data_IF_870396366897
#
_entry.id   IF_870396366897
#
_cell.length_a   1.000
_cell.length_b   1.000
_cell.length_c   1.000
_cell.angle_alpha   90.00
_cell.angle_beta   90.00
_cell.angle_gamma   90.00
#
_symmetry.space_group_name_H-M   'P 1'
#
loop_
_entity.id
_entity.type
_entity.pdbx_description
1 polymer ?
#
# COMPACT_ATOMS: atom_id res chain seq x y z
N UNK A 1 -8.31 -1.19 10.74
CA UNK A 1 -7.49 -0.18 11.31
C UNK A 1 -7.60 0.75 10.08
N UNK A 2 -7.32 2.05 10.94
CA UNK A 2 -7.35 3.44 10.12
C UNK A 2 -5.95 4.62 10.25
N UNK A 3 -5.56 5.22 9.33
CA UNK A 3 -4.46 6.59 9.59
C UNK A 3 -5.28 7.53 8.78
N UNK A 4 -4.38 8.83 8.92
CA UNK A 4 -4.66 9.88 8.84
C UNK A 4 -4.16 10.04 6.92
N UNK A 5 -4.94 11.16 6.40
CA UNK A 5 -4.38 11.53 4.95
C UNK A 5 -3.46 12.29 4.84
N UNK A 6 -3.34 13.61 5.56
CA UNK A 6 -1.70 13.91 5.91
C UNK A 6 -1.01 12.91 6.72
N UNK A 7 0.16 12.62 6.28
CA UNK A 7 1.13 11.68 6.33
C UNK A 7 2.64 11.94 6.37
N UNK A 8 3.26 11.70 7.15
CA UNK A 8 4.75 11.86 7.43
C UNK A 8 5.26 10.90 6.00
N UNK A 9 6.43 11.73 5.39
CA UNK A 9 7.00 11.23 4.74
C UNK A 9 7.99 9.59 4.89
N UNK A 10 8.17 9.94 6.49
CA UNK A 10 8.51 8.75 7.49
C UNK A 10 7.85 7.04 7.05
N UNK A 11 6.18 7.56 7.27
CA UNK A 11 5.44 6.35 7.62
C UNK A 11 5.20 5.74 5.76
N UNK A 12 4.96 6.91 5.37
CA UNK A 12 4.31 6.48 4.02
C UNK A 12 5.58 6.02 2.84
N UNK A 13 6.74 6.30 3.17
CA UNK A 13 8.29 5.95 2.22
C UNK A 13 9.25 5.53 3.39
N UNK A 14 9.81 6.03 3.91
CA UNK A 14 11.28 5.80 5.14
C UNK A 14 10.88 4.07 5.90
N UNK A 15 9.92 4.26 6.48
CA UNK A 15 9.28 2.86 7.74
C UNK A 15 9.19 1.66 6.54
N UNK A 16 8.79 1.82 4.88
CA UNK A 16 8.71 1.08 3.96
C UNK A 16 10.13 0.64 3.41
N UNK A 17 11.21 1.26 4.03
CA UNK A 17 12.59 0.64 3.01
C UNK A 17 12.41 1.26 1.64
N UNK A 18 11.36 2.42 1.40
CA UNK A 18 11.67 2.75 0.14
C UNK A 18 12.71 3.93 0.10
N UNK A 19 14.06 4.03 -1.06
CA UNK A 19 14.74 4.62 -0.86
C UNK A 19 14.88 6.03 -1.18
N UNK A 20 14.90 7.60 -0.57
CA UNK A 20 14.49 8.68 -0.73
C UNK A 20 14.80 9.23 -2.06
N UNK A 21 15.45 8.83 -2.58
CA UNK A 21 15.84 9.15 -4.20
C UNK A 21 14.84 8.57 -5.11
N UNK A 22 14.01 7.50 -4.35
CA UNK A 22 12.70 6.82 -5.23
C UNK A 22 11.90 7.20 -6.45
N UNK A 23 12.09 6.96 -7.55
CA UNK A 23 10.92 7.93 -8.30
C UNK A 23 9.57 8.45 -7.93
N UNK A 24 8.83 7.10 -7.48
CA UNK A 24 7.64 7.55 -6.76
C UNK A 24 7.85 8.33 -5.41
N UNK A 25 8.39 8.84 -4.93
CA UNK A 25 8.82 10.12 -4.03
C UNK A 25 9.05 11.37 -5.01
N UNK A 26 9.07 11.63 -5.82
CA UNK A 26 9.08 12.81 -6.66
C UNK A 26 7.47 14.02 -5.99
N UNK A 27 8.02 15.09 -6.73
CA UNK A 27 6.57 15.62 -6.64
C UNK A 27 5.81 15.45 -7.81
N UNK A 28 6.71 14.64 -8.82
CA UNK A 28 5.34 14.48 -9.90
C UNK A 28 4.08 12.97 -9.37
N UNK A 29 4.40 12.41 -8.31
CA UNK A 29 4.20 10.87 -8.01
C UNK A 29 3.35 11.03 -6.31
N UNK A 30 3.82 12.13 -5.71
CA UNK A 30 2.89 12.85 -4.42
C UNK A 30 2.77 14.27 -3.94
N UNK A 31 1.58 14.79 -3.47
CA UNK A 31 1.38 15.59 -3.50
C UNK A 31 2.12 16.13 -2.31
N UNK A 32 2.67 17.03 -1.96
CA UNK A 32 3.71 17.52 -1.04
C UNK A 32 3.17 18.73 -0.60
N UNK A 33 2.35 19.08 1.00
CA UNK A 33 1.81 19.79 1.86
C UNK A 33 2.68 21.16 1.77
N UNK A 34 2.13 22.05 1.11
CA UNK A 34 3.16 24.00 1.02
C UNK A 34 2.70 24.09 2.39
N UNK A 35 3.80 23.67 3.38
CA UNK A 35 3.87 24.92 4.72
C UNK A 35 4.93 24.58 5.56
N UNK A 36 5.59 25.48 6.34
CA UNK A 36 6.62 25.23 7.45
C UNK A 36 7.05 24.39 8.06
N UNK A 37 5.31 24.10 8.88
CA UNK A 37 5.65 23.01 9.63
C UNK A 37 5.85 21.68 9.04
N UNK A 38 6.88 21.31 10.22
CA UNK A 38 7.49 19.85 10.02
C UNK A 38 6.70 18.59 11.03
N UNK A 39 6.53 17.56 10.45
CA UNK A 39 5.90 17.15 11.49
C UNK A 39 7.09 16.45 12.82
N UNK A 40 6.31 15.44 13.68
CA UNK A 40 7.06 15.03 14.61
C UNK A 40 7.27 13.23 14.95
N UNK A 41 8.35 12.78 14.44
CA UNK A 41 8.57 11.02 15.16
C UNK A 41 8.00 11.05 16.51
N UNK A 42 7.11 10.25 17.44
CA UNK A 42 7.17 9.89 18.69
C UNK A 42 8.29 9.30 19.48
N UNK A 43 8.24 8.36 18.43
CA UNK A 43 9.26 7.12 18.72
C UNK A 43 10.77 7.51 18.44
N UNK A 44 11.52 7.75 18.89
CA UNK A 44 13.18 7.72 18.12
C UNK A 44 13.39 6.66 17.88
N UNK A 45 13.27 5.68 18.79
CA UNK A 45 14.20 4.31 18.63
C UNK A 45 13.97 3.97 17.45
N UNK A 46 12.40 4.08 16.78
CA UNK A 46 12.16 3.01 15.69
C UNK A 46 13.21 3.77 14.32
N UNK A 47 12.61 5.63 14.68
CA UNK A 47 13.55 6.44 13.91
C UNK A 47 14.96 6.36 13.46
N UNK A 48 15.52 5.92 14.55
CA UNK A 48 17.23 5.36 14.56
C UNK A 48 16.89 4.36 13.92
N UNK A 49 16.22 3.48 14.13
CA UNK A 49 16.71 2.09 13.95
C UNK A 49 16.54 2.13 12.34
N UNK A 50 15.19 2.97 12.02
CA UNK A 50 14.76 2.45 10.11
C UNK A 50 15.95 3.71 9.39
N UNK A 51 16.40 4.44 9.73
CA UNK A 51 17.75 5.35 9.47
C UNK A 51 18.93 4.67 8.84
N UNK A 52 19.03 3.73 10.10
CA UNK A 52 20.57 2.69 10.27
C UNK A 52 19.89 2.29 8.98
N UNK A 53 19.44 1.19 9.24
CA UNK A 53 18.51 0.13 7.92
C UNK A 53 19.15 0.78 6.40
N UNK A 54 18.33 1.97 6.60
CA UNK A 54 18.82 2.99 5.19
C UNK A 54 20.16 3.17 4.99
N UNK A 55 20.67 3.25 5.72
CA UNK A 55 22.08 3.82 5.50
C UNK A 55 22.90 2.09 5.58
N UNK A 56 23.20 1.42 6.12
CA UNK A 56 23.88 0.48 6.00
C UNK A 56 23.39 -1.10 6.18
N UNK A 57 22.32 -0.87 6.31
CA UNK A 57 21.04 -2.76 6.35
C UNK A 57 20.70 -2.89 7.93
N UNK A 58 21.47 -2.49 8.99
CA UNK A 58 21.52 -2.53 10.50
C UNK A 58 21.24 -3.94 10.39
N UNK A 59 20.73 -4.75 11.18
CA UNK A 59 20.89 -6.17 11.58
C UNK A 59 20.07 -6.70 10.95
N UNK A 60 19.32 -6.55 9.48
CA UNK A 60 18.87 -7.38 8.72
C UNK A 60 19.55 -8.47 7.81
N UNK A 61 20.62 -7.98 7.75
CA UNK A 61 21.60 -8.52 6.60
C UNK A 61 21.53 -7.46 5.41
N UNK A 62 21.01 -6.71 5.06
CA UNK A 62 21.02 -6.06 4.06
C UNK A 62 22.16 -5.25 4.19
N UNK A 63 22.33 -4.72 2.74
CA UNK A 63 23.44 -3.40 2.61
C UNK A 63 22.76 -2.16 2.71
N UNK A 64 22.01 -1.98 2.92
CA UNK A 64 20.65 -0.99 3.14
C UNK A 64 21.35 0.32 1.74
N UNK A 65 20.64 1.39 1.65
CA UNK A 65 20.96 2.01 0.70
C UNK A 65 21.96 3.03 0.36
N UNK A 66 22.67 3.30 1.42
CA UNK A 66 23.76 4.26 1.46
C UNK A 66 23.74 5.74 1.93
N UNK A 67 22.25 5.83 2.24
CA UNK A 67 21.95 7.46 2.74
C UNK A 67 20.94 7.71 3.11
N UNK A 68 21.21 8.73 3.63
CA UNK A 68 19.57 9.21 4.67
C UNK A 68 19.42 10.88 5.22
N UNK A 69 18.39 11.47 4.39
CA UNK A 69 18.06 12.51 4.92
C UNK A 69 17.24 12.83 5.83
N UNK A 70 17.67 13.56 7.06
CA UNK A 70 16.67 13.66 8.29
C UNK A 70 15.90 14.67 7.97
N UNK A 71 16.26 15.71 7.14
CA UNK A 71 14.68 16.71 6.59
C UNK A 71 13.94 15.76 6.02
N UNK A 72 14.16 15.32 4.95
CA UNK A 72 12.95 14.90 4.01
C UNK A 72 11.82 13.96 5.07
N UNK A 73 12.33 13.00 6.34
CA UNK A 73 11.38 12.15 6.81
C UNK A 73 10.63 13.00 7.31
N UNK A 74 10.81 14.21 7.55
CA UNK A 74 9.72 15.05 8.45
C UNK A 74 8.73 16.07 7.24
N UNK A 75 8.81 15.64 5.96
CA UNK A 75 8.14 16.31 5.57
C UNK A 75 6.64 15.54 5.63
N UNK A 76 5.65 16.65 5.50
CA UNK A 76 4.17 16.28 5.42
C UNK A 76 3.36 16.47 3.85
N UNK A 77 2.99 15.00 3.70
CA UNK A 77 2.35 14.78 2.27
C UNK A 77 0.85 14.10 2.18
N UNK A 78 0.29 14.46 1.28
CA UNK A 78 -1.14 13.19 1.63
C UNK A 78 -0.84 11.82 0.83
N UNK A 79 -1.13 11.32 1.77
CA UNK A 79 -0.50 9.75 1.32
C UNK A 79 -0.49 8.87 0.76
N UNK A 80 -0.29 8.70 -0.37
CA UNK A 80 -0.02 7.92 -1.91
C UNK A 80 -0.72 6.97 -1.56
N UNK A 81 -0.32 5.67 -0.64
CA UNK A 81 -0.65 4.23 0.00
C UNK A 81 -1.12 4.13 0.94
N UNK A 82 -2.16 3.04 1.25
CA UNK A 82 -2.53 3.12 2.29
C UNK A 82 -1.42 1.94 3.27
N UNK A 83 -0.16 1.49 2.70
CA UNK A 83 0.91 0.98 3.30
C UNK A 83 1.25 1.78 4.64
N UNK A 84 1.09 2.81 4.40
CA UNK A 84 1.28 3.67 5.80
C UNK A 84 0.49 3.09 6.98
N UNK A 85 -0.42 3.48 6.64
CA UNK A 85 -1.48 2.25 7.84
C UNK A 85 -0.76 1.20 8.33
N UNK A 86 -0.73 0.15 7.41
CA UNK A 86 -0.16 -1.46 7.89
C UNK A 86 1.39 -0.62 8.37
N UNK A 87 2.49 0.25 7.99
CA UNK A 87 3.86 0.21 9.00
C UNK A 87 3.35 0.95 10.25
N UNK A 88 2.35 1.62 10.42
CA UNK A 88 1.80 2.48 11.52
C UNK A 88 1.31 1.16 12.23
N UNK A 89 0.42 0.53 11.97
CA UNK A 89 0.04 -0.71 12.88
C UNK A 89 1.00 -1.93 13.59
N UNK A 90 2.36 -2.12 12.45
CA UNK A 90 3.21 -2.60 13.00
C UNK A 90 4.03 -2.16 13.63
N UNK A 91 3.83 -0.43 14.19
CA UNK A 91 5.33 -0.07 14.87
C UNK A 91 4.06 0.57 16.43
N UNK A 92 2.75 -0.05 16.19
CA UNK A 92 2.17 0.56 17.52
C UNK A 92 1.80 -1.17 18.15
N UNK A 93 2.86 -2.50 18.17
CA UNK A 93 2.49 -3.85 18.47
C UNK A 93 1.57 -4.79 18.52
N UNK A 94 0.93 -4.57 17.04
CA UNK A 94 -0.10 -5.36 17.13
C UNK A 94 0.02 -7.02 17.52
N UNK A 95 -0.84 -7.71 17.41
CA UNK A 95 -1.10 -9.06 18.19
C UNK A 95 -0.63 -10.34 17.32
N UNK A 96 0.03 -10.42 17.33
CA UNK A 96 0.36 -12.14 16.83
C UNK A 96 0.60 -13.83 17.07
N UNK A 97 -0.51 -14.31 16.38
CA UNK A 97 -0.62 -13.62 15.07
C UNK A 97 -1.81 -12.92 15.03
N UNK A 98 -1.63 -12.16 13.54
CA UNK A 98 -2.87 -10.84 13.27
C UNK A 98 -2.93 -10.68 12.20
N UNK A 99 -4.48 -10.60 11.92
CA UNK A 99 -5.26 -10.28 10.66
C UNK A 99 -5.32 -8.45 10.07
N UNK A 100 -4.92 -7.54 9.99
CA UNK A 100 -5.46 -6.11 9.43
C UNK A 100 -5.73 -5.85 8.21
N UNK A 101 -6.81 -5.16 8.12
CA UNK A 101 -7.14 -4.34 6.80
C UNK A 101 -7.40 -2.70 6.80
N UNK A 102 -7.56 -2.09 5.76
CA UNK A 102 -7.78 -0.84 5.59
C UNK A 102 -8.41 -0.63 4.41
N UNK A 103 -9.91 0.01 4.46
CA UNK A 103 -9.97 0.84 2.95
C UNK A 103 -10.04 2.39 3.22
N UNK A 104 -8.97 2.84 2.57
CA UNK A 104 -8.83 4.46 2.79
C UNK A 104 -8.45 4.57 1.39
N UNK A 105 -8.98 6.34 1.76
CA UNK A 105 -8.63 7.36 0.34
C UNK A 105 -7.16 7.66 0.62
N UNK A 106 -6.38 7.86 -1.03
CA UNK A 106 -5.17 8.24 -1.22
C UNK A 106 -4.97 8.90 -2.17
N UNK A 107 -3.77 9.41 -2.20
CA UNK A 107 -3.94 10.27 -3.40
C UNK A 107 -2.80 10.94 -4.39
N UNK A 108 -2.79 11.04 -5.52
CA UNK A 108 -1.95 10.90 -6.77
C UNK A 108 -1.97 12.11 -7.57
N UNK A 109 -0.90 12.74 -7.80
CA UNK A 109 -1.22 13.47 -8.61
C UNK A 109 -1.12 13.14 -10.18
N UNK A 110 -2.05 11.77 -10.80
CA UNK A 110 -2.33 10.99 -11.59
C UNK A 110 -2.93 11.73 -13.11
N UNK A 111 -2.39 12.01 -14.29
CA UNK A 111 -3.49 12.48 -15.28
C UNK A 111 -4.81 12.11 -14.81
N UNK A 112 -5.80 12.74 -14.77
CA UNK A 112 -7.05 12.40 -14.99
C UNK A 112 -7.88 11.67 -16.15
N UNK A 113 -8.35 10.70 -15.95
CA UNK A 113 -8.85 10.00 -17.24
C UNK A 113 -10.07 8.72 -16.98
N UNK A 114 -10.28 7.96 -17.84
CA UNK A 114 -11.09 7.21 -17.47
C UNK A 114 -10.89 5.98 -16.52
N UNK A 115 -9.85 5.98 -16.49
CA UNK A 115 -9.13 4.82 -15.21
C UNK A 115 -8.02 5.01 -14.09
N UNK A 116 -7.95 6.46 -14.12
CA UNK A 116 -7.18 7.52 -13.03
C UNK A 116 -7.65 8.44 -12.88
N UNK A 117 -7.68 8.53 -11.19
CA UNK A 117 -8.37 9.67 -10.40
C UNK A 117 -7.45 10.28 -9.64
N UNK A 118 -7.26 11.45 -8.98
CA UNK A 118 -6.51 12.42 -8.36
C UNK A 118 -6.55 11.61 -6.87
N UNK A 119 -7.97 11.60 -6.33
CA UNK A 119 -7.84 10.66 -5.18
C UNK A 119 -8.64 9.34 -5.59
N UNK A 120 -8.59 8.27 -5.16
CA UNK A 120 -9.24 6.79 -4.88
C UNK A 120 -8.47 5.93 -3.64
N UNK A 121 -9.60 5.08 -3.46
CA UNK A 121 -9.69 3.77 -2.36
C UNK A 121 -8.55 2.90 -2.41
N UNK A 122 -7.62 2.31 -1.57
CA UNK A 122 -7.17 1.45 -2.05
C UNK A 122 -7.56 0.79 -0.45
N UNK A 123 -7.83 -0.73 -0.82
CA UNK A 123 -8.34 -2.03 0.29
C UNK A 123 -6.47 -2.39 0.49
N UNK A 124 -6.06 -2.47 1.83
CA UNK A 124 -4.76 -2.91 1.99
C UNK A 124 -4.82 -3.58 3.37
N UNK A 125 -4.25 -4.83 3.34
CA UNK A 125 -4.61 -6.08 4.33
C UNK A 125 -3.06 -6.65 4.30
N UNK A 126 -2.53 -6.89 5.63
CA UNK A 126 -1.38 -7.75 6.24
C UNK A 126 -1.80 -8.50 7.53
N UNK A 127 -1.22 -9.84 7.12
CA UNK A 127 -1.23 -11.09 8.17
C UNK A 127 0.04 -11.24 8.62
N UNK A 128 0.46 -11.37 9.71
CA UNK A 128 1.41 -11.75 10.89
C UNK A 128 1.48 -13.35 11.64
N UNK A 129 2.34 -14.02 11.13
CA UNK A 129 2.30 -15.42 11.67
C UNK A 129 3.72 -15.80 11.97
N UNK A 130 4.08 -16.63 12.58
CA UNK A 130 5.61 -17.70 12.49
C UNK A 130 6.12 -18.48 10.83
N UNK A 131 4.34 -19.32 10.85
CA UNK A 131 4.97 -20.16 9.68
C UNK A 131 4.08 -19.68 8.39
N UNK A 132 4.09 -18.65 8.03
CA UNK A 132 3.45 -17.61 6.97
C UNK A 132 4.58 -17.76 5.78
N UNK A 133 4.18 -17.88 4.51
CA UNK A 133 4.92 -18.26 3.22
C UNK A 133 4.43 -18.11 1.99
N UNK A 134 4.77 -17.80 0.99
CA UNK A 134 4.46 -17.27 -0.07
C UNK A 134 3.53 -17.74 -0.94
N UNK A 135 2.98 -19.30 -0.29
CA UNK A 135 2.13 -20.14 -0.86
C UNK A 135 0.83 -19.42 0.04
N UNK A 136 0.98 -19.12 1.39
CA UNK A 136 -0.71 -18.93 1.93
C UNK A 136 -0.87 -17.11 1.18
N UNK A 137 0.24 -16.48 0.48
CA UNK A 137 -0.04 -15.68 0.35
C UNK A 137 -0.67 -15.72 -1.03
N UNK A 138 -0.49 -16.43 -2.15
CA UNK A 138 -0.78 -16.64 -3.05
C UNK A 138 -2.72 -17.45 -2.95
N UNK A 139 -2.65 -18.26 -1.69
CA UNK A 139 -3.99 -18.68 -1.06
C UNK A 139 -5.07 -17.31 -1.35
N UNK A 140 -4.27 -16.53 0.07
CA UNK A 140 -5.39 -15.04 -0.16
C UNK A 140 -5.80 -14.79 -1.30
N UNK A 141 -4.61 -14.29 -1.80
CA UNK A 141 -4.77 -13.49 -3.53
C UNK A 141 -5.76 -14.12 -4.27
N UNK A 142 -5.89 -15.54 -4.21
CA UNK A 142 -6.81 -16.55 -5.11
C UNK A 142 -8.05 -16.32 -4.69
N UNK A 143 -8.26 -16.27 -3.66
CA UNK A 143 -9.66 -16.15 -2.75
C UNK A 143 -9.98 -14.73 -3.14
N UNK A 144 -9.65 -13.48 -3.03
CA UNK A 144 -9.91 -12.51 -3.00
C UNK A 144 -10.54 -12.22 -5.05
N UNK A 145 -9.40 -13.06 -5.70
CA UNK A 145 -9.97 -13.27 -7.14
C UNK A 145 -10.85 -13.80 -7.73
N UNK A 146 -11.06 -14.61 -7.06
CA UNK A 146 -12.33 -15.33 -7.07
C UNK A 146 -13.54 -14.88 -6.52
N UNK A 147 -13.69 -14.81 -5.35
CA UNK A 147 -14.89 -14.36 -4.28
C UNK A 147 -15.64 -12.98 -4.65
N UNK A 148 -14.25 -12.21 -4.52
CA UNK A 148 -14.58 -10.79 -4.44
C UNK A 148 -14.71 -10.13 -6.03
N UNK A 149 -13.49 -10.83 -6.78
CA UNK A 149 -13.53 -9.86 -7.87
C UNK A 149 -14.61 -10.53 -9.30
N UNK A 150 -14.54 -11.97 -8.51
CA UNK A 150 -15.60 -12.79 -9.54
C UNK A 150 -15.17 -13.22 -11.01
N UNK A 151 -13.27 -13.50 -10.40
CA UNK A 151 -12.61 -13.91 -11.64
C UNK A 151 -13.17 -15.49 -11.99
N UNK A 152 -13.12 -15.64 -13.50
CA UNK A 152 -12.81 -17.12 -13.86
C UNK A 152 -11.70 -17.82 -13.88
N UNK A 153 -10.76 -16.71 -13.75
CA UNK A 153 -9.24 -17.27 -13.98
C UNK A 153 -8.58 -16.24 -13.05
N UNK A 154 -7.59 -16.77 -12.23
CA UNK A 154 -6.62 -15.94 -11.78
C UNK A 154 -5.14 -16.08 -12.08
N UNK A 155 -4.17 -15.05 -12.15
CA UNK A 155 -2.46 -15.75 -12.91
C UNK A 155 -2.19 -14.69 -11.62
N UNK A 156 -1.04 -15.04 -11.28
CA UNK A 156 0.63 -14.26 -10.58
C UNK A 156 1.91 -14.07 -11.57
N UNK A 157 1.96 -12.91 -11.62
CA UNK A 157 2.99 -12.27 -12.40
C UNK A 157 3.96 -11.95 -11.80
N UNK A 158 5.45 -12.11 -11.25
CA UNK A 158 6.47 -11.73 -10.47
C UNK A 158 6.74 -9.75 -10.53
N UNK A 159 6.56 -9.40 -9.73
CA UNK A 159 6.47 -7.59 -9.68
C UNK A 159 7.79 -7.25 -9.05
N UNK A 160 8.04 -5.78 -8.77
CA UNK A 160 8.37 -5.36 -7.59
C UNK A 160 8.16 -4.33 -7.48
N UNK A 161 8.12 -4.38 -5.56
CA UNK A 161 7.86 -3.42 -4.89
C UNK A 161 9.19 -3.08 -3.56
N UNK A 162 9.48 -1.87 -3.75
CA UNK A 162 10.13 -1.79 -2.22
C UNK A 162 10.56 -2.21 -1.45
N UNK A 163 9.13 -2.33 -0.62
CA UNK A 163 9.16 -2.87 0.67
C UNK A 163 9.09 -4.19 0.77
N UNK A 164 8.31 -4.68 -0.08
CA UNK A 164 8.42 -6.78 -0.26
C UNK A 164 9.62 -7.28 -1.22
N UNK A 165 9.62 -8.58 -0.61
CA UNK A 165 10.41 -10.03 -1.18
C UNK A 165 10.03 -11.43 -0.64
N UNK A 166 9.67 -12.35 -1.46
CA UNK A 166 9.33 -12.12 -2.76
C UNK A 166 8.10 -11.03 -3.17
N UNK A 167 7.65 -10.89 -4.40
CA UNK A 167 7.12 -9.50 -5.13
C UNK A 167 5.94 -9.73 -6.24
N UNK A 168 4.57 -9.73 -6.36
CA UNK A 168 4.04 -10.60 -7.46
C UNK A 168 2.83 -9.57 -7.36
N UNK A 169 1.99 -9.44 -8.84
CA UNK A 169 0.78 -8.92 -9.33
C UNK A 169 0.14 -9.92 -9.31
N UNK A 170 -1.16 -9.65 -9.24
CA UNK A 170 -2.70 -10.57 -9.03
C UNK A 170 -3.26 -9.71 -10.51
N UNK A 171 -3.17 -10.82 -11.58
CA UNK A 171 -4.30 -10.24 -12.73
C UNK A 171 -5.29 -11.43 -12.57
N UNK A 172 -6.47 -11.14 -13.03
CA UNK A 172 -7.67 -11.70 -13.02
C UNK A 172 -8.37 -11.52 -14.17
N UNK A 173 -9.06 -12.45 -14.49
CA UNK A 173 -9.84 -13.06 -15.69
C UNK A 173 -11.41 -12.68 -15.81
N UNK A 174 -11.56 -11.33 -16.05
CA UNK A 174 -13.26 -11.04 -16.04
C UNK A 174 -13.41 -10.96 -17.22
N UNK A 175 -14.69 -11.02 -17.86
CA UNK A 175 -15.49 -10.46 -19.00
C UNK A 175 -14.39 -10.87 -20.32
N UNK A 176 -13.86 -11.98 -20.37
CA UNK A 176 -13.04 -12.34 -21.45
C UNK A 176 -11.17 -11.27 -21.57
N UNK A 177 -11.32 -10.56 -20.52
CA UNK A 177 -10.04 -10.07 -20.33
C UNK A 177 -9.58 -10.14 -19.48
N UNK A 178 -8.18 -10.01 -19.45
CA UNK A 178 -7.14 -9.63 -18.03
C UNK A 178 -7.08 -8.68 -17.37
N UNK A 179 -7.10 -8.45 -16.16
CA UNK A 179 -7.43 -7.00 -15.67
C UNK A 179 -6.63 -7.15 -14.48
N UNK A 180 -5.19 -6.72 -14.34
CA UNK A 180 -4.54 -6.05 -13.49
C UNK A 180 -5.18 -5.79 -11.50
N UNK A 181 -5.44 -6.16 -10.80
CA UNK A 181 -6.53 -5.85 -9.46
C UNK A 181 -5.53 -5.76 -7.76
N UNK A 182 -3.77 -5.77 -8.29
CA UNK A 182 -3.48 -5.10 -7.43
C UNK A 182 -2.04 -5.85 -7.11
N UNK A 183 -1.21 -5.37 -6.61
CA UNK A 183 0.45 -5.52 -5.48
C UNK A 183 -0.06 -6.41 -4.81
N UNK A 184 0.95 -7.53 -4.49
CA UNK A 184 1.29 -8.34 -2.84
C UNK A 184 3.10 -8.46 -2.94
N UNK A 185 3.16 -9.30 -1.98
CA UNK A 185 4.37 -9.63 -1.35
C UNK A 185 4.48 -9.69 0.05
N UNK A 186 5.67 -10.77 0.54
CA UNK A 186 5.77 -10.58 2.01
C UNK A 186 6.82 -9.30 2.52
N UNK A 187 6.38 -8.68 3.36
CA UNK A 187 7.56 -7.56 3.70
C UNK A 187 8.61 -8.08 3.84
N UNK A 188 9.32 -7.20 3.48
CA UNK A 188 11.39 -6.99 3.51
C UNK A 188 11.74 -7.07 5.35
N UNK A 189 12.89 -8.32 5.71
CA UNK A 189 13.05 -7.96 6.84
C UNK A 189 13.31 -6.32 7.43
N UNK A 190 14.19 -5.37 6.28
CA UNK A 190 13.95 -4.13 6.52
C UNK A 190 12.79 -3.29 6.74
N UNK A 191 11.71 -3.69 6.63
CA UNK A 191 10.33 -3.42 7.08
C UNK A 191 10.19 -3.66 8.42
N UNK A 192 10.34 -4.81 8.84
CA UNK A 192 9.70 -5.56 9.97
C UNK A 192 10.34 -5.23 11.35
N UNK A 193 11.93 -5.52 10.57
CA UNK A 193 12.57 -5.70 12.22
C UNK A 193 12.77 -4.40 13.03
N UNK A 194 13.02 -2.99 11.97
CA UNK A 194 13.63 -1.79 12.55
C UNK A 194 12.24 -1.67 13.96
N UNK A 195 10.58 -2.04 13.12
CA UNK A 195 9.77 -2.20 13.82
C UNK A 195 9.65 -3.41 15.12
N UNK A 196 10.78 -3.84 15.11
CA UNK A 196 10.17 -5.35 16.53
C UNK A 196 9.42 -6.50 16.15
N UNK A 197 8.83 -6.23 14.68
CA UNK A 197 8.57 -7.39 14.35
C UNK A 197 9.31 -8.65 13.40
N UNK A 198 9.72 -9.65 14.21
CA UNK A 198 10.43 -10.74 13.84
C UNK A 198 10.02 -12.01 13.03
N UNK A 199 8.63 -11.90 12.93
CA UNK A 199 7.39 -13.07 12.30
C UNK A 199 7.22 -12.63 10.29
N UNK A 200 7.29 -13.54 9.26
CA UNK A 200 6.36 -12.74 8.34
C UNK A 200 4.86 -12.39 8.31
N UNK A 201 5.02 -11.18 7.37
CA UNK A 201 4.37 -10.43 7.50
C UNK A 201 3.84 -10.48 5.52
N UNK A 202 2.70 -11.30 5.16
CA UNK A 202 1.93 -11.02 4.00
C UNK A 202 1.42 -9.40 4.05
N UNK A 203 1.79 -9.25 2.50
CA UNK A 203 0.58 -8.10 2.29
C UNK A 203 0.13 -7.85 1.11
N UNK A 204 -1.26 -7.56 0.94
CA UNK A 204 -1.45 -6.99 -0.68
C UNK A 204 -1.93 -5.72 -0.71
N UNK A 205 -2.46 -4.86 -2.10
CA UNK A 205 -2.96 -3.84 -1.48
C UNK A 205 -3.88 -3.75 -2.85
N UNK A 206 -4.93 -3.53 -3.02
CA UNK A 206 -5.95 -3.95 -4.18
C UNK A 206 -6.82 -2.16 -4.15
N UNK A 207 -6.44 -2.10 -5.52
CA UNK A 207 -7.78 -1.00 -6.16
C UNK A 207 -9.00 -0.75 -5.96
N UNK A 208 -9.87 -0.16 -5.06
CA UNK A 208 -11.45 -0.38 -5.01
C UNK A 208 -11.97 -0.24 -6.02
N UNK A 209 -12.11 0.97 -6.44
CA UNK A 209 -12.62 1.37 -7.83
C UNK A 209 -12.59 0.78 -8.73
N UNK A 210 -11.45 -0.04 -9.00
CA UNK A 210 -11.15 -1.04 -10.14
C UNK A 210 -12.65 -2.29 -9.67
N UNK A 211 -12.51 -3.12 -8.82
CA UNK A 211 -13.20 -4.13 -8.46
C UNK A 211 -14.77 -3.09 -8.78
N UNK A 212 -14.94 -1.74 -7.92
CA UNK A 212 -16.44 -1.13 -8.30
C UNK A 212 -16.67 -1.06 -9.63
N UNK A 213 -16.15 -0.74 -10.78
CA UNK A 213 -16.12 -0.24 -11.64
C UNK A 213 -16.55 -1.76 -12.63
N UNK A 214 -15.74 -2.77 -12.09
CA UNK A 214 -16.38 -3.86 -12.82
C UNK A 214 -17.46 -4.56 -12.25
N UNK A 215 -18.06 -4.80 -10.64
CA UNK A 215 -19.46 -5.07 -10.75
C UNK A 215 -20.28 -4.01 -11.41
N UNK A 216 -20.28 -3.11 -11.20
CA UNK A 216 -20.88 -2.28 -11.32
C UNK A 216 -21.27 -1.37 -12.87
N UNK A 217 -20.49 -2.21 -13.65
CA UNK A 217 -20.31 -1.98 -15.35
C UNK A 217 -20.60 -1.04 -15.55
N UNK A 218 -19.26 0.10 -14.92
CA UNK A 218 -18.73 1.60 -15.28
C UNK A 218 -17.37 1.61 -15.69
N UNK A 219 -17.54 1.98 -16.87
CA UNK A 219 -15.94 1.97 -18.24
C UNK A 219 -15.11 3.41 -18.03
N UNK A 220 -15.82 4.30 -16.48
CA UNK A 220 -15.57 5.96 -15.98
C UNK A 220 -15.01 5.64 -14.90
N UNK A 221 -13.99 5.65 -14.16
CA UNK A 221 -14.03 6.03 -12.66
C UNK A 221 -14.46 7.48 -12.43
N UNK A 222 -14.78 8.47 -13.41
CA UNK A 222 -14.84 9.83 -12.80
C UNK A 222 -16.37 9.56 -12.44
N UNK A 223 -17.26 8.72 -12.67
CA UNK A 223 -19.09 8.18 -12.45
C UNK A 223 -18.76 7.61 -11.14
N UNK A 224 -17.88 7.50 -10.52
CA UNK A 224 -17.72 6.49 -9.25
C UNK A 224 -17.93 8.56 -8.52
N UNK A 225 -17.35 8.98 -9.10
CA UNK A 225 -17.35 10.72 -7.88
C UNK A 225 -18.17 11.57 -8.35
N UNK A 226 -19.30 11.49 -9.36
CA UNK A 226 -20.07 12.30 -9.66
C UNK A 226 -21.30 12.50 -8.63
N UNK A 227 -21.77 13.86 -9.09
CA UNK A 227 -22.71 14.58 -7.67
C UNK A 227 -24.01 13.88 -8.35
N UNK A 228 -24.22 12.89 -9.05
CA UNK A 228 -25.53 12.68 -10.32
C UNK A 228 -26.39 11.76 -9.12
N UNK A 229 -27.59 12.27 -8.77
CA UNK A 229 -28.12 12.04 -7.39
C UNK A 229 -29.09 11.02 -7.76
N UNK A 230 -29.67 11.13 -9.23
CA UNK A 230 -30.41 10.52 -10.31
C UNK A 230 -29.75 9.03 -10.56
N UNK A 231 -28.46 9.08 -10.91
CA UNK A 231 -27.99 7.61 -11.00
C UNK A 231 -27.73 6.67 -9.38
N UNK A 232 -27.35 7.14 -8.61
CA UNK A 232 -27.34 7.03 -7.08
C UNK A 232 -28.30 6.47 -6.71
N UNK A 233 -29.58 6.76 -7.29
CA UNK A 233 -31.11 6.12 -6.92
C UNK A 233 -31.37 5.38 -7.83
N UNK A 234 -30.96 5.41 -9.07
CA UNK A 234 -31.22 4.02 -9.92
C UNK A 234 -30.41 2.87 -10.07
N UNK A 235 -29.53 3.03 -9.20
CA UNK A 235 -28.33 1.80 -9.24
C UNK A 235 -28.86 0.66 -8.19
N UNK A 236 -28.86 -0.36 -8.70
CA UNK A 236 -29.13 -1.33 -8.25
C UNK A 236 -28.02 -1.81 -6.88
N UNK A 237 -28.47 -1.79 -5.92
CA UNK A 237 -27.51 -2.80 -4.79
C UNK A 237 -27.13 -3.99 -4.89
N UNK A 238 -25.39 -4.13 -5.31
CA UNK A 238 -25.49 -5.62 -5.89
C UNK A 238 -24.89 -6.66 -4.62
#
# INVERSE_FOLDING_TARGET
VSGPYVELEFWNSDALFMPQDHPARSIHDVFVIKTEKKGKIKNKMILERVAETHKNGWITGSCGWGFWNPKQTLNLILRSQTTAVSVRTLANKPEIPGKYFTIGRVFRPDEIDATHFIEFHQCEGIVLGENLTFRHLLGYLRIFGKEIAGAEKVRFRPSYFPFTEPSVELDCFINGKWIEVGGAGIFRPEVTQPLGINVPVLAWGIGFERLSMIKLNVNDIRKLYNDDLEWLRKKTVI
#
